data_IF_578406454148
#
_entry.id   IF_578406454148
#
_cell.length_a   1.000
_cell.length_b   1.000
_cell.length_c   1.000
_cell.angle_alpha   90.00
_cell.angle_beta   90.00
_cell.angle_gamma   90.00
#
_symmetry.space_group_name_H-M   'P 1'
#
loop_
_entity.id
_entity.type
_entity.pdbx_description
1 polymer ?
#
# COMPACT_ATOMS: atom_id res chain seq x y z
N UNK A 1 -35.46 -32.01 -16.51
CA UNK A 1 -34.53 -33.02 -16.28
C UNK A 1 -33.37 -31.79 -16.47
N UNK A 2 -32.59 -32.11 -14.77
CA UNK A 2 -31.90 -30.91 -14.47
C UNK A 2 -30.32 -31.32 -15.12
N UNK A 3 -29.64 -31.29 -15.68
CA UNK A 3 -28.43 -30.87 -16.07
C UNK A 3 -27.44 -31.70 -14.73
N UNK A 4 -27.12 -32.49 -13.91
CA UNK A 4 -26.01 -32.64 -13.07
C UNK A 4 -24.80 -32.12 -13.48
N UNK A 5 -24.83 -31.08 -12.98
CA UNK A 5 -23.40 -30.14 -12.92
C UNK A 5 -21.87 -30.70 -12.35
N UNK A 6 -21.19 -31.16 -13.18
CA UNK A 6 -20.19 -31.60 -13.07
C UNK A 6 -19.16 -31.12 -11.54
N UNK A 7 -18.69 -31.68 -10.69
CA UNK A 7 -18.80 -31.23 -9.54
C UNK A 7 -17.20 -30.85 -9.95
N UNK A 8 -16.44 -31.24 -10.94
CA UNK A 8 -15.08 -30.74 -11.82
C UNK A 8 -15.29 -29.16 -12.19
N UNK A 9 -16.44 -29.03 -12.82
CA UNK A 9 -16.95 -27.76 -13.34
C UNK A 9 -16.98 -26.69 -12.54
N UNK A 10 -17.53 -26.98 -11.41
CA UNK A 10 -17.85 -25.91 -10.21
C UNK A 10 -16.59 -25.39 -9.42
N UNK A 11 -15.49 -26.75 -9.62
CA UNK A 11 -13.98 -26.01 -9.10
C UNK A 11 -13.31 -25.77 -9.97
N UNK A 12 -13.32 -25.74 -11.19
CA UNK A 12 -12.80 -25.58 -12.56
C UNK A 12 -13.03 -23.75 -12.57
N UNK A 13 -14.54 -23.50 -12.34
CA UNK A 13 -15.58 -22.16 -12.94
C UNK A 13 -14.76 -21.53 -11.03
N UNK A 14 -14.39 -21.70 -9.97
CA UNK A 14 -13.84 -20.94 -8.95
C UNK A 14 -12.54 -20.21 -9.02
N UNK A 15 -12.70 -18.80 -9.11
CA UNK A 15 -11.63 -17.65 -9.08
C UNK A 15 -10.90 -18.20 -8.39
N UNK A 16 -10.68 -18.53 -6.87
CA UNK A 16 -9.55 -18.91 -6.55
C UNK A 16 -9.08 -20.10 -6.81
N UNK A 17 -7.41 -20.04 -6.73
CA UNK A 17 -6.84 -21.28 -6.83
C UNK A 17 -6.98 -22.84 -6.10
N UNK A 18 -7.27 -23.18 -6.62
CA UNK A 18 -7.59 -24.67 -5.42
C UNK A 18 -6.72 -26.01 -6.05
N UNK A 19 -6.06 -26.42 -5.67
CA UNK A 19 -5.23 -27.75 -5.10
C UNK A 19 -5.41 -29.02 -4.10
N UNK A 20 -5.27 -29.67 -5.02
CA UNK A 20 -5.53 -31.04 -4.22
C UNK A 20 -4.14 -32.28 -3.80
N UNK A 21 -3.65 -31.89 -2.63
CA UNK A 21 -2.23 -32.71 -2.32
C UNK A 21 -2.32 -34.04 -1.75
N UNK A 22 -1.51 -35.15 -2.17
CA UNK A 22 -1.56 -36.44 -1.20
C UNK A 22 -0.65 -36.17 -0.04
N UNK A 23 -0.03 -37.14 0.44
CA UNK A 23 0.51 -37.82 1.87
C UNK A 23 2.41 -37.78 1.14
N UNK A 24 2.55 -37.50 -0.14
CA UNK A 24 3.89 -37.49 -0.48
C UNK A 24 4.10 -35.77 -1.30
N UNK A 25 3.52 -35.29 -0.81
CA UNK A 25 2.99 -33.66 -1.16
C UNK A 25 2.93 -33.61 -2.74
N UNK A 26 2.40 -34.53 -3.15
CA UNK A 26 2.11 -34.84 -4.85
C UNK A 26 1.15 -33.91 -4.57
N UNK A 27 0.87 -33.40 -6.28
CA UNK A 27 -0.51 -32.73 -6.72
C UNK A 27 -1.27 -32.95 -7.44
N UNK A 28 -2.04 -33.65 -7.06
CA UNK A 28 -3.45 -34.36 -7.73
C UNK A 28 -4.61 -34.00 -8.58
N UNK A 29 -4.85 -32.53 -7.79
CA UNK A 29 -5.91 -31.84 -8.81
C UNK A 29 -5.20 -30.15 -8.39
N UNK A 30 -5.57 -29.58 -10.14
CA UNK A 30 -5.73 -28.01 -9.61
C UNK A 30 -6.33 -27.48 -10.24
N UNK A 31 -7.35 -26.45 -10.31
CA UNK A 31 -8.14 -26.11 -11.28
C UNK A 31 -7.74 -25.10 -12.07
N UNK A 32 -8.24 -24.31 -12.86
CA UNK A 32 -8.06 -22.93 -13.50
C UNK A 32 -7.02 -21.91 -12.89
N UNK A 33 -7.75 -21.68 -11.99
CA UNK A 33 -7.39 -20.60 -11.30
C UNK A 33 -6.16 -20.77 -10.32
N UNK A 34 -5.43 -22.20 -10.50
CA UNK A 34 -4.50 -22.13 -9.38
C UNK A 34 -3.38 -22.58 -11.02
N UNK A 35 -3.72 -23.24 -12.21
CA UNK A 35 -3.06 -23.22 -13.42
C UNK A 35 -2.41 -21.87 -13.98
N UNK A 36 -3.41 -20.71 -13.62
CA UNK A 36 -3.01 -19.72 -13.95
C UNK A 36 -2.02 -19.15 -12.72
N UNK A 37 -2.22 -18.88 -11.67
CA UNK A 37 -1.66 -18.76 -10.61
C UNK A 37 -0.07 -19.55 -10.22
N UNK A 38 -0.09 -20.49 -10.95
CA UNK A 38 1.38 -21.31 -11.38
C UNK A 38 1.77 -21.14 -12.09
N UNK A 39 1.46 -20.03 -13.36
CA UNK A 39 2.15 -20.48 -14.98
C UNK A 39 2.20 -22.12 -15.41
N UNK A 40 1.68 -22.64 -14.67
CA UNK A 40 1.58 -24.23 -15.49
C UNK A 40 0.66 -24.49 -15.63
N UNK A 41 0.58 -25.75 -16.60
CA UNK A 41 -0.73 -26.65 -16.64
C UNK A 41 -0.81 -27.85 -15.84
N UNK A 42 -2.27 -28.09 -15.65
CA UNK A 42 -2.28 -29.49 -14.66
C UNK A 42 -1.47 -30.66 -15.05
N UNK A 43 -1.63 -31.19 -15.85
CA UNK A 43 -0.21 -32.25 -16.38
C UNK A 43 1.27 -31.71 -16.06
N UNK A 44 1.90 -30.29 -15.84
CA UNK A 44 2.79 -29.79 -15.06
C UNK A 44 3.02 -30.07 -13.80
N UNK A 45 1.59 -29.24 -13.24
CA UNK A 45 2.07 -29.58 -11.77
C UNK A 45 1.73 -30.81 -11.04
N UNK A 46 0.94 -31.53 -11.29
CA UNK A 46 1.23 -33.29 -11.37
C UNK A 46 2.37 -33.83 -11.46
N UNK A 47 3.32 -33.65 -12.06
CA UNK A 47 4.75 -34.19 -12.43
C UNK A 47 5.65 -33.33 -11.13
N UNK A 48 5.58 -32.13 -10.49
CA UNK A 48 6.12 -32.03 -9.35
C UNK A 48 5.36 -31.95 -8.13
N UNK A 49 6.12 -31.35 -7.12
CA UNK A 49 5.94 -31.70 -5.75
C UNK A 49 5.27 -30.40 -5.36
N UNK A 50 4.72 -30.42 -4.42
CA UNK A 50 4.67 -29.01 -3.67
C UNK A 50 5.54 -27.85 -3.28
N UNK A 51 6.60 -28.64 -2.35
CA UNK A 51 7.85 -27.93 -1.93
C UNK A 51 8.53 -27.39 -2.93
N UNK A 52 8.28 -27.54 -4.41
CA UNK A 52 8.88 -26.76 -5.56
C UNK A 52 8.30 -25.94 -6.13
N UNK A 53 7.05 -25.83 -5.57
CA UNK A 53 6.52 -24.45 -6.35
C UNK A 53 6.11 -23.46 -4.81
N UNK A 54 6.38 -23.86 -4.00
CA UNK A 54 6.83 -22.47 -2.77
C UNK A 54 7.94 -22.46 -2.44
N UNK A 55 7.93 -21.15 -2.09
CA UNK A 55 9.80 -20.56 -1.61
C UNK A 55 10.29 -21.29 -0.71
N UNK A 56 11.57 -20.92 -0.48
CA UNK A 56 12.33 -21.30 0.40
C UNK A 56 12.20 -21.45 1.59
N UNK A 57 11.86 -21.96 2.56
CA UNK A 57 11.52 -21.75 3.97
C UNK A 57 9.37 -21.19 4.07
N UNK A 58 8.72 -21.78 3.41
CA UNK A 58 7.28 -21.10 3.12
C UNK A 58 6.27 -22.58 4.20
N UNK A 59 5.47 -21.92 4.82
CA UNK A 59 5.14 -22.73 5.75
C UNK A 59 3.79 -24.19 5.26
N UNK A 60 3.73 -23.76 4.11
CA UNK A 60 2.90 -24.50 3.59
C UNK A 60 2.84 -25.86 3.25
N UNK A 61 4.00 -25.94 3.14
CA UNK A 61 4.42 -27.63 3.20
C UNK A 61 4.16 -27.87 4.74
N UNK A 62 4.58 -27.59 5.79
CA UNK A 62 4.35 -27.87 7.09
C UNK A 62 2.51 -27.79 7.60
N UNK A 63 2.03 -27.01 6.62
CA UNK A 63 0.37 -26.83 7.00
C UNK A 63 0.13 -28.21 6.21
N UNK A 64 0.48 -28.25 5.22
CA UNK A 64 -0.49 -29.54 4.92
C UNK A 64 -0.22 -30.91 5.62
N UNK A 65 1.00 -31.07 6.28
CA UNK A 65 1.97 -32.01 6.59
C UNK A 65 0.94 -32.01 8.02
N UNK A 66 0.85 -31.11 8.59
CA UNK A 66 -0.18 -31.04 10.03
C UNK A 66 -1.94 -31.28 9.90
N UNK A 67 -2.09 -31.04 8.60
CA UNK A 67 -3.62 -31.10 8.22
C UNK A 67 -3.72 -32.59 7.79
N UNK A 68 -3.27 -33.44 7.22
CA UNK A 68 -3.08 -34.89 6.57
C UNK A 68 -2.88 -35.88 8.37
N UNK A 69 -1.98 -35.06 8.99
CA UNK A 69 -1.73 -35.85 9.91
C UNK A 69 -2.82 -36.07 11.14
N UNK A 70 -3.21 -34.75 11.51
CA UNK A 70 -3.97 -34.31 12.48
C UNK A 70 -5.46 -34.48 12.17
N UNK A 71 -5.86 -34.56 10.67
CA UNK A 71 -7.13 -34.49 10.16
C UNK A 71 -7.92 -32.94 10.62
N UNK A 72 -7.46 -32.42 10.51
CA UNK A 72 -8.00 -30.78 11.00
C UNK A 72 -7.65 -30.16 9.96
N UNK A 73 -8.56 -28.90 10.08
CA UNK A 73 -8.29 -27.73 8.73
C UNK A 73 -7.54 -26.58 9.44
N UNK A 74 -7.12 -25.99 9.03
CA UNK A 74 -5.73 -25.13 9.13
C UNK A 74 -5.85 -23.25 8.05
N UNK A 75 -5.92 -22.71 8.58
CA UNK A 75 -5.42 -21.30 8.16
C UNK A 75 -4.98 -20.49 8.50
N UNK A 76 -4.36 -19.50 7.65
CA UNK A 76 -2.77 -19.29 7.97
C UNK A 76 -2.67 -18.25 6.70
N UNK A 77 -2.54 -16.89 7.21
CA UNK A 77 -3.02 -15.24 6.37
C UNK A 77 -1.53 -14.48 6.34
N UNK A 78 -1.48 -14.33 5.15
CA UNK A 78 -0.45 -13.74 4.90
C UNK A 78 0.76 -13.89 4.39
N UNK A 79 0.87 -15.45 3.69
CA UNK A 79 2.18 -16.12 3.76
C UNK A 79 2.47 -15.71 2.04
N UNK A 80 3.61 -14.99 2.26
CA UNK A 80 4.24 -14.49 1.33
C UNK A 80 4.70 -16.29 0.08
N UNK A 81 4.23 -16.40 -0.76
CA UNK A 81 4.56 -17.47 -2.24
C UNK A 81 4.98 -16.56 -3.27
N UNK A 82 5.49 -15.10 -2.98
CA UNK A 82 6.67 -14.90 -4.32
C UNK A 82 7.61 -15.84 -4.98
N UNK A 83 7.02 -15.88 -6.04
CA UNK A 83 8.23 -16.97 -7.17
C UNK A 83 8.49 -16.71 -7.99
N UNK A 84 9.43 -17.03 -8.88
CA UNK A 84 9.66 -16.42 -10.56
C UNK A 84 8.43 -17.19 -11.33
N UNK A 85 7.80 -17.98 -10.73
CA UNK A 85 6.50 -18.34 -11.42
C UNK A 85 4.86 -18.12 -10.61
N UNK A 86 5.04 -17.59 -9.80
CA UNK A 86 4.03 -16.88 -9.13
C UNK A 86 4.01 -15.15 -8.82
N UNK A 87 5.04 -14.56 -9.26
CA UNK A 87 5.57 -13.43 -9.99
C UNK A 87 6.37 -12.70 -8.58
N UNK A 88 6.42 -11.53 -8.62
CA UNK A 88 6.79 -10.77 -7.04
C UNK A 88 5.31 -10.25 -6.54
N UNK A 89 5.25 -10.04 -5.32
CA UNK A 89 4.45 -10.08 -4.29
C UNK A 89 3.12 -10.76 -4.43
N UNK A 90 3.46 -12.11 -4.06
CA UNK A 90 2.46 -12.89 -4.29
C UNK A 90 1.82 -12.95 -2.50
N UNK A 91 1.41 -12.14 -1.78
CA UNK A 91 1.15 -12.54 -0.94
C UNK A 91 -0.84 -12.83 -0.27
N UNK A 92 -0.61 -14.04 -0.01
CA UNK A 92 -1.99 -15.26 -0.12
C UNK A 92 -2.84 -15.72 1.62
N UNK A 93 -3.50 -15.17 1.32
CA UNK A 93 -4.38 -16.49 2.78
C UNK A 93 -4.57 -17.77 2.50
N UNK A 94 -4.17 -18.86 3.09
CA UNK A 94 -4.54 -20.02 2.50
C UNK A 94 -5.14 -20.66 3.94
N UNK A 95 -6.12 -21.34 3.23
CA UNK A 95 -7.27 -22.12 3.82
C UNK A 95 -6.55 -23.96 3.27
N UNK A 96 -6.72 -24.91 4.23
CA UNK A 96 -6.16 -26.27 4.25
C UNK A 96 -7.36 -27.03 4.91
N UNK A 97 -8.22 -27.82 4.11
CA UNK A 97 -8.73 -28.72 4.61
C UNK A 97 -8.58 -30.29 3.98
N UNK A 98 -9.05 -31.39 5.39
CA UNK A 98 -8.20 -32.83 4.99
C UNK A 98 -9.85 -33.13 4.36
N UNK A 99 -9.58 -34.49 3.13
CA UNK A 99 -10.42 -34.65 2.30
C UNK A 99 -10.19 -35.96 1.98
N UNK A 100 -11.03 -36.68 1.69
CA UNK A 100 -10.69 -38.37 1.53
C UNK A 100 -11.14 -38.34 -0.09
N UNK A 101 -10.74 -39.31 -0.93
CA UNK A 101 -10.97 -38.97 -2.32
C UNK A 101 -11.76 -40.28 -2.60
N UNK A 102 -12.31 -40.53 -3.42
CA UNK A 102 -13.61 -41.71 -3.50
C UNK A 102 -12.58 -43.17 -3.72
N UNK A 103 -11.18 -43.38 -3.60
CA UNK A 103 -10.21 -44.70 -3.13
C UNK A 103 -10.47 -44.66 -1.49
N UNK A 104 -10.25 -43.45 -0.55
CA UNK A 104 -9.88 -43.62 0.72
C UNK A 104 -8.61 -43.07 0.68
N UNK A 105 -8.42 -42.61 -0.10
CA UNK A 105 -7.22 -41.94 -0.21
C UNK A 105 -6.91 -40.64 0.77
N UNK A 106 -6.07 -40.46 1.96
CA UNK A 106 -6.44 -39.05 2.49
C UNK A 106 -5.59 -38.19 1.63
N UNK A 107 -6.17 -36.75 0.92
CA UNK A 107 -5.63 -35.45 0.45
C UNK A 107 -5.98 -34.23 1.11
N UNK A 108 -5.32 -33.37 0.84
CA UNK A 108 -4.98 -32.16 1.74
C UNK A 108 -5.48 -31.13 0.95
N UNK A 109 -7.16 -30.22 0.91
CA UNK A 109 -7.19 -29.54 -0.39
C UNK A 109 -6.57 -28.02 0.38
N UNK A 110 -6.07 -27.24 -0.70
CA UNK A 110 -5.23 -26.06 -0.99
C UNK A 110 -6.34 -25.01 -1.37
N UNK A 111 -6.93 -24.11 -0.42
CA UNK A 111 -7.65 -22.74 -1.13
C UNK A 111 -6.31 -21.77 -0.95
N UNK A 112 -5.75 -21.30 -2.15
CA UNK A 112 -4.93 -20.00 -2.40
C UNK A 112 -5.55 -18.87 -2.41
N UNK A 113 -5.75 -17.60 -1.30
CA UNK A 113 -7.05 -17.03 -1.06
C UNK A 113 -5.57 -15.59 -1.59
N UNK A 114 -5.47 -14.79 -3.30
CA UNK A 114 -4.83 -13.72 -3.25
C UNK A 114 -5.01 -12.79 -2.31
N UNK A 115 -4.78 -11.90 -1.34
CA UNK A 115 -5.25 -11.08 -1.08
C UNK A 115 -5.29 -9.81 -1.41
N UNK A 116 -6.97 -9.86 -1.90
CA UNK A 116 -7.38 -9.08 -3.19
C UNK A 116 -7.25 -7.67 -2.86
N UNK A 117 -6.82 -6.94 -3.96
CA UNK A 117 -7.02 -5.40 -3.76
C UNK A 117 -8.37 -4.79 -2.57
N UNK A 118 -9.69 -5.53 -2.70
CA UNK A 118 -10.51 -5.11 -2.22
C UNK A 118 -10.36 -5.51 -0.34
N UNK A 119 -9.73 -7.02 0.08
CA UNK A 119 -9.74 -6.62 1.22
C UNK A 119 -8.55 -5.59 1.81
N UNK A 120 -7.13 -5.35 0.92
CA UNK A 120 -6.86 -3.45 1.39
C UNK A 120 -7.11 -2.83 1.15
N UNK A 121 -8.11 -2.19 0.52
CA UNK A 121 -8.97 -1.01 0.23
C UNK A 121 -9.65 -0.83 1.65
N UNK A 122 -10.49 -2.01 1.99
CA UNK A 122 -11.35 -2.13 3.40
C UNK A 122 -10.26 -1.48 4.78
N UNK A 123 -9.49 -2.14 4.36
CA UNK A 123 -8.47 -1.34 5.43
C UNK A 123 -8.23 -0.08 5.34
N UNK A 124 -8.00 0.75 3.95
CA UNK A 124 -7.91 2.13 3.87
C UNK A 124 -8.97 2.57 3.94
N UNK A 125 -10.20 2.59 3.58
CA UNK A 125 -11.65 3.00 4.18
C UNK A 125 -11.46 3.41 5.97
N UNK A 126 -10.56 1.96 6.80
CA UNK A 126 -10.93 2.67 8.14
C UNK A 126 -9.37 3.68 8.36
N UNK A 127 -8.22 3.10 7.58
CA UNK A 127 -7.29 4.40 7.87
C UNK A 127 -8.16 5.92 7.91
N UNK A 128 -8.92 6.21 6.60
CA UNK A 128 -9.48 7.13 6.05
C UNK A 128 -10.30 7.61 7.08
N UNK A 129 -11.14 6.96 7.93
CA UNK A 129 -11.95 7.50 8.79
C UNK A 129 -11.01 7.89 9.96
N UNK A 130 -10.04 7.58 10.36
CA UNK A 130 -8.89 7.96 11.30
C UNK A 130 -8.61 9.17 10.76
N UNK A 131 -8.44 9.58 9.91
CA UNK A 131 -7.19 10.78 9.09
C UNK A 131 -8.33 11.95 8.95
N UNK A 132 -9.70 11.43 9.09
CA UNK A 132 -10.69 12.57 9.26
C UNK A 132 -11.32 12.67 9.92
N UNK A 133 -11.36 12.37 11.29
CA UNK A 133 -11.43 12.32 12.70
C UNK A 133 -10.35 13.48 13.20
N UNK A 134 -9.05 13.27 12.95
CA UNK A 134 -7.98 13.96 13.26
C UNK A 134 -8.13 15.52 12.61
N UNK A 135 -8.91 15.20 11.13
CA UNK A 135 -8.77 16.81 10.12
C UNK A 135 -9.41 17.55 10.70
N UNK A 136 -10.92 17.14 11.20
CA UNK A 136 -11.78 18.05 11.97
C UNK A 136 -11.56 18.38 12.66
N UNK A 137 -10.75 18.32 14.02
CA UNK A 137 -10.03 19.02 14.98
C UNK A 137 -9.12 19.82 14.98
N UNK A 138 -8.42 19.24 13.50
CA UNK A 138 -6.99 20.19 13.46
C UNK A 138 -6.80 21.63 13.17
N UNK A 139 -7.87 22.26 12.62
CA UNK A 139 -7.96 23.70 12.90
C UNK A 139 -7.98 24.28 13.52
N UNK A 140 -8.97 24.10 14.37
CA UNK A 140 -9.32 24.79 15.66
C UNK A 140 -8.14 24.41 16.60
N UNK A 141 -7.17 23.36 16.59
CA UNK A 141 -6.71 23.05 17.92
C UNK A 141 -5.34 23.81 17.50
N UNK A 142 -4.89 23.95 16.29
CA UNK A 142 -3.67 24.42 15.28
C UNK A 142 -3.70 25.81 15.75
N UNK A 143 -4.85 26.66 15.67
CA UNK A 143 -4.72 27.91 15.82
C UNK A 143 -4.45 28.64 17.54
N UNK A 144 -4.97 27.48 18.37
CA UNK A 144 -5.50 27.70 19.74
C UNK A 144 -3.81 27.55 20.40
N UNK A 145 -3.39 26.53 19.85
CA UNK A 145 -1.70 25.78 20.15
C UNK A 145 -0.98 27.23 19.75
N UNK A 146 -1.02 27.81 18.68
CA UNK A 146 0.03 28.67 17.96
C UNK A 146 -0.40 29.93 18.79
N UNK A 147 -1.30 29.97 19.40
CA UNK A 147 -1.33 31.21 20.19
C UNK A 147 -0.60 31.04 21.38
N UNK A 148 -0.38 30.48 22.66
CA UNK A 148 0.41 30.53 23.15
C UNK A 148 1.55 30.49 22.96
N UNK A 149 2.22 29.55 22.50
CA UNK A 149 3.23 29.52 21.50
C UNK A 149 4.03 30.54 21.00
N UNK A 150 3.58 31.45 20.06
CA UNK A 150 3.79 33.11 19.94
C UNK A 150 4.05 33.47 20.92
N UNK A 151 2.79 33.45 22.06
CA UNK A 151 3.16 33.94 23.42
C UNK A 151 4.66 33.92 24.38
N UNK A 152 5.01 32.53 24.40
CA UNK A 152 6.04 32.11 24.90
C UNK A 152 7.32 32.53 23.93
N UNK A 153 7.43 32.57 23.04
CA UNK A 153 8.65 32.85 21.83
C UNK A 153 8.73 33.89 21.91
N UNK A 154 7.66 35.01 22.03
CA UNK A 154 7.95 36.41 22.20
C UNK A 154 8.29 36.98 23.66
N UNK A 155 7.89 36.19 24.96
CA UNK A 155 8.50 36.38 26.00
C UNK A 155 9.74 35.64 26.12
N UNK A 156 10.33 35.05 25.32
CA UNK A 156 11.92 34.13 25.78
C UNK A 156 12.39 35.19 24.77
N UNK A 157 12.56 36.13 23.55
CA UNK A 157 12.86 36.98 22.74
C UNK A 157 13.39 38.15 23.49
N UNK A 158 12.17 38.78 24.13
CA UNK A 158 12.49 40.10 24.88
C UNK A 158 13.06 39.39 26.11
N UNK A 159 13.40 38.60 26.59
CA UNK A 159 14.53 38.07 27.86
C UNK A 159 15.88 38.26 27.53
N UNK A 160 16.42 37.79 26.16
CA UNK A 160 17.10 37.81 25.09
C UNK A 160 17.93 38.75 25.73
N UNK A 161 17.28 39.83 25.43
CA UNK A 161 18.27 41.67 25.50
C UNK A 161 18.87 41.76 26.85
N UNK A 162 17.85 41.06 27.95
CA UNK A 162 18.07 41.64 29.30
C UNK A 162 19.11 40.74 30.27
N UNK A 163 19.34 39.67 29.94
CA UNK A 163 19.69 38.34 29.94
C UNK A 163 21.05 38.23 30.39
N UNK A 164 22.10 37.52 31.17
CA UNK A 164 23.62 36.94 30.99
C UNK A 164 23.58 35.90 29.79
N UNK A 165 24.78 35.62 29.39
CA UNK A 165 25.20 34.99 28.28
C UNK A 165 25.30 33.42 28.81
N UNK A 166 24.67 32.98 30.56
CA UNK A 166 24.47 31.47 30.41
C UNK A 166 23.29 31.69 30.42
N UNK A 167 22.33 32.59 30.66
CA UNK A 167 20.85 32.37 30.25
C UNK A 167 20.44 32.44 29.16
N UNK A 168 21.14 33.20 27.97
CA UNK A 168 20.90 33.11 26.66
C UNK A 168 20.69 32.05 25.82
N UNK A 169 21.51 31.06 26.64
CA UNK A 169 21.21 29.87 25.99
C UNK A 169 20.00 29.04 25.92
N UNK A 170 19.65 29.50 27.39
CA UNK A 170 18.48 29.20 27.70
C UNK A 170 17.04 29.36 27.20
N UNK A 171 17.20 31.09 27.40
CA UNK A 171 16.24 31.69 25.85
C UNK A 171 15.76 31.20 24.53
N UNK A 172 17.37 31.12 23.94
CA UNK A 172 17.93 30.28 22.80
C UNK A 172 16.85 28.88 22.58
N UNK A 173 16.89 27.99 23.56
CA UNK A 173 16.36 26.70 23.55
C UNK A 173 15.16 26.85 23.96
N UNK A 174 14.49 27.66 24.65
CA UNK A 174 12.95 28.03 24.49
C UNK A 174 12.59 28.23 23.60
N UNK A 175 12.92 29.26 22.47
CA UNK A 175 12.87 29.68 21.42
C UNK A 175 12.64 28.23 19.91
N UNK A 176 13.47 27.93 19.99
CA UNK A 176 13.97 26.72 19.28
C UNK A 176 13.09 25.61 19.52
N UNK A 177 12.38 24.84 20.72
CA UNK A 177 11.77 24.06 20.86
C UNK A 177 10.26 24.92 20.62
N UNK A 178 9.61 26.31 21.00
CA UNK A 178 8.74 26.72 20.32
C UNK A 178 8.30 26.64 18.90
N UNK A 179 9.72 26.82 18.41
CA UNK A 179 9.50 26.83 16.55
C UNK A 179 9.00 25.58 16.44
N UNK A 180 9.99 24.36 16.74
CA UNK A 180 9.82 23.04 16.80
C UNK A 180 7.87 22.54 16.70
N UNK A 181 7.68 22.73 17.90
CA UNK A 181 5.78 22.58 18.41
C UNK A 181 5.35 23.32 17.25
N UNK A 182 5.33 24.78 16.56
CA UNK A 182 4.55 25.22 16.22
C UNK A 182 4.83 25.20 14.88
N UNK A 183 6.23 24.03 14.19
CA UNK A 183 6.38 23.95 13.05
C UNK A 183 5.69 22.16 12.81
N UNK A 184 5.17 21.12 14.09
CA UNK A 184 4.71 20.25 14.09
C UNK A 184 3.10 20.65 13.67
N UNK A 185 2.41 21.99 14.89
CA UNK A 185 1.17 22.06 14.61
C UNK A 185 0.88 22.73 12.71
N UNK A 186 1.80 23.26 12.30
CA UNK A 186 1.72 23.67 10.91
C UNK A 186 1.37 22.45 9.94
N UNK A 187 2.18 21.50 10.39
CA UNK A 187 1.91 20.33 9.54
C UNK A 187 0.79 19.26 10.39
N UNK A 188 0.23 19.71 10.96
CA UNK A 188 -1.24 18.97 12.22
C UNK A 188 -2.53 19.64 11.37
N UNK A 189 -2.35 21.31 10.99
CA UNK A 189 -3.13 22.11 10.51
C UNK A 189 -3.38 21.52 8.66
N UNK A 190 -2.28 20.94 7.75
CA UNK A 190 -2.72 20.43 6.99
C UNK A 190 -3.54 19.08 6.62
N UNK A 191 -3.99 18.74 7.96
CA UNK A 191 -4.58 17.30 8.14
C UNK A 191 -6.29 17.97 7.79
N UNK A 192 -6.63 19.49 7.74
CA UNK A 192 -7.94 20.08 7.75
C UNK A 192 -8.64 20.45 6.63
N UNK A 193 -9.93 20.02 6.60
CA UNK A 193 -10.47 20.33 5.25
C UNK A 193 -10.46 21.58 5.07
N UNK A 194 -9.62 21.43 3.61
CA UNK A 194 -9.69 22.70 3.08
C UNK A 194 -10.54 22.23 1.44
N UNK A 195 -11.82 22.86 1.32
CA UNK A 195 -12.29 22.26 0.37
C UNK A 195 -11.37 22.76 -1.14
N UNK A 196 -10.72 21.96 -1.87
CA UNK A 196 -9.94 21.66 -2.93
C UNK A 196 -10.44 21.52 -4.30
N UNK A 197 -10.31 22.70 -5.13
CA UNK A 197 -10.77 22.04 -6.37
C UNK A 197 -10.05 21.10 -7.06
N UNK A 198 -10.79 19.20 -7.16
CA UNK A 198 -10.02 18.45 -7.23
C UNK A 198 -10.63 18.30 -9.07
N UNK A 199 -11.04 19.64 -9.89
CA UNK A 199 -11.68 19.26 -11.22
C UNK A 199 -10.26 19.52 -12.73
N UNK A 200 -9.53 20.10 -12.03
CA UNK A 200 -8.17 20.30 -12.93
C UNK A 200 -7.62 18.77 -13.84
N UNK A 201 -7.47 18.70 -15.10
CA UNK A 201 -6.81 17.85 -15.45
C UNK A 201 -5.30 17.77 -14.94
N UNK A 202 -4.46 17.08 -14.83
CA UNK A 202 -3.20 17.07 -14.72
C UNK A 202 -2.25 16.10 -14.98
N UNK A 203 -1.57 16.49 -15.45
CA UNK A 203 -0.48 15.39 -16.05
C UNK A 203 0.63 14.78 -14.53
N UNK A 204 0.49 13.71 -14.45
CA UNK A 204 1.49 13.27 -12.94
C UNK A 204 3.01 13.17 -13.48
N UNK A 205 2.60 12.80 -14.67
CA UNK A 205 4.39 12.51 -15.87
C UNK A 205 5.17 14.00 -15.01
N UNK A 206 4.43 14.88 -15.54
CA UNK A 206 4.94 16.55 -14.72
C UNK A 206 5.69 16.95 -13.67
N UNK A 207 4.59 16.20 -12.31
CA UNK A 207 4.22 15.99 -11.08
C UNK A 207 5.76 15.28 -10.62
N UNK A 208 6.11 14.02 -11.03
CA UNK A 208 7.21 13.29 -10.71
C UNK A 208 8.05 13.59 -11.16
N UNK A 209 8.33 13.99 -12.44
CA UNK A 209 9.50 14.83 -12.81
C UNK A 209 10.07 16.20 -11.73
N UNK A 210 9.11 16.77 -11.74
CA UNK A 210 9.48 17.75 -10.83
C UNK A 210 9.79 17.48 -9.23
N UNK A 211 8.97 16.40 -8.81
CA UNK A 211 9.46 15.99 -7.24
C UNK A 211 10.76 14.83 -7.79
N UNK A 212 10.97 14.43 -8.71
CA UNK A 212 12.81 14.08 -9.09
C UNK A 212 13.32 14.88 -8.85
N UNK A 213 13.53 16.07 -9.39
CA UNK A 213 14.41 16.90 -9.70
C UNK A 213 14.44 18.06 -8.50
N UNK A 214 13.55 18.27 -7.59
CA UNK A 214 13.31 18.44 -6.27
C UNK A 214 14.32 17.44 -5.08
N UNK A 215 13.85 16.25 -5.18
CA UNK A 215 14.60 15.67 -4.57
C UNK A 215 16.23 14.96 -5.11
N UNK A 216 16.65 15.21 -6.30
CA UNK A 216 18.00 15.08 -6.43
C UNK A 216 19.02 16.25 -6.65
N UNK A 217 17.98 17.56 -6.43
CA UNK A 217 18.63 18.80 -5.87
C UNK A 217 19.10 19.14 -4.40
N UNK A 218 18.47 17.92 -3.84
CA UNK A 218 17.88 18.37 -2.11
C UNK A 218 18.13 16.46 -1.38
N UNK A 219 17.45 16.82 -0.98
CA UNK A 219 17.18 15.42 0.58
C UNK A 219 18.16 13.94 -0.04
N UNK A 220 17.60 14.01 -1.69
CA UNK A 220 17.69 12.38 -2.77
C UNK A 220 19.34 12.52 -3.31
N UNK A 221 20.21 13.76 -3.25
CA UNK A 221 21.69 13.45 -3.91
C UNK A 221 21.99 12.77 -4.23
N UNK A 222 22.20 11.40 -2.72
CA UNK A 222 22.51 10.59 -3.27
C UNK A 222 22.56 9.02 -3.53
N UNK A 223 20.73 9.44 -4.39
CA UNK A 223 20.12 8.59 -4.68
C UNK A 223 19.95 8.13 -6.00
N UNK A 224 20.44 7.16 -6.63
CA UNK A 224 20.13 6.88 -8.28
C UNK A 224 19.13 6.78 -8.91
N UNK A 225 18.28 7.34 -9.61
CA UNK A 225 16.41 7.25 -10.05
C UNK A 225 16.39 7.00 -11.50
N UNK A 226 15.61 6.07 -11.40
CA UNK A 226 15.29 5.32 -12.78
C UNK A 226 14.00 5.70 -12.78
N UNK A 227 13.47 5.87 -14.23
CA UNK A 227 12.31 5.93 -14.41
C UNK A 227 11.81 5.08 -15.37
N UNK A 228 10.43 4.64 -15.50
CA UNK A 228 9.88 3.86 -16.16
C UNK A 228 8.53 3.95 -16.44
N UNK A 229 7.99 4.96 -17.33
CA UNK A 229 6.86 5.51 -17.35
C UNK A 229 6.17 5.09 -18.76
N UNK A 230 5.40 4.62 -18.33
CA UNK A 230 3.96 4.45 -19.13
C UNK A 230 3.72 5.81 -19.94
N UNK A 231 4.11 6.33 -21.38
CA UNK A 231 3.87 7.72 -21.52
C UNK A 231 2.60 7.98 -22.27
N UNK A 232 1.42 7.21 -22.43
CA UNK A 232 0.23 6.81 -23.11
C UNK A 232 -0.65 6.91 -21.96
N UNK A 233 -0.60 7.16 -20.65
CA UNK A 233 -1.49 7.45 -19.61
C UNK A 233 -2.27 8.82 -19.50
N UNK A 234 -3.58 8.93 -19.60
CA UNK A 234 -4.43 10.03 -19.50
C UNK A 234 -3.92 10.95 -18.42
N UNK A 235 -4.59 12.12 -18.28
CA UNK A 235 -4.23 12.66 -17.19
C UNK A 235 -5.26 12.03 -16.07
N UNK A 236 -4.98 12.57 -14.77
CA UNK A 236 -5.72 12.54 -13.47
C UNK A 236 -6.95 13.91 -13.37
N UNK A 237 -7.95 13.85 -12.70
CA UNK A 237 -8.89 15.02 -12.12
C UNK A 237 -7.76 15.21 -10.56
N UNK A 238 -7.62 16.45 -10.30
CA UNK A 238 -7.08 16.72 -8.91
C UNK A 238 -6.41 18.08 -8.88
N UNK A 239 -5.50 18.26 -7.61
CA UNK A 239 -4.96 19.45 -7.36
C UNK A 239 -3.60 19.52 -7.26
N UNK A 240 -3.10 20.02 -8.25
CA UNK A 240 -1.32 19.54 -8.70
C UNK A 240 -0.13 20.07 -7.41
N UNK A 241 -0.56 20.83 -6.68
CA UNK A 241 0.03 21.14 -5.51
C UNK A 241 -0.28 19.71 -4.36
N UNK A 242 -1.36 19.59 -4.25
CA UNK A 242 -1.23 18.40 -2.81
C UNK A 242 -0.67 16.47 -3.66
N UNK A 243 -0.93 16.26 -5.11
CA UNK A 243 -0.28 15.12 -5.20
C UNK A 243 1.21 15.75 -5.55
N UNK A 244 1.43 16.79 -6.00
CA UNK A 244 3.18 17.05 -5.69
C UNK A 244 3.76 16.71 -4.42
N UNK A 245 2.40 16.90 -3.28
CA UNK A 245 2.98 16.52 -2.14
C UNK A 245 3.06 14.81 -1.37
N UNK A 246 1.75 14.54 -2.44
CA UNK A 246 1.95 12.96 -1.94
C UNK A 246 3.52 12.52 -1.91
N UNK A 247 3.81 12.45 -4.17
CA UNK A 247 4.84 12.29 -4.62
C UNK A 247 6.07 12.53 -3.52
N UNK A 248 6.38 13.72 -3.64
CA UNK A 248 7.48 14.22 -2.72
C UNK A 248 7.25 13.33 -0.91
N UNK A 249 6.23 13.29 -0.43
CA UNK A 249 6.85 12.65 0.80
C UNK A 249 6.68 10.94 0.75
N UNK A 250 6.08 10.58 -0.37
CA UNK A 250 6.69 8.94 -1.01
C UNK A 250 8.64 9.36 -1.19
N UNK A 251 8.88 9.82 -1.86
CA UNK A 251 10.10 9.72 -2.44
C UNK A 251 10.81 10.52 -1.39
N UNK A 252 10.59 11.05 -0.67
CA UNK A 252 11.60 11.76 0.67
C UNK A 252 11.51 10.11 1.77
N UNK A 253 10.69 9.54 2.22
CA UNK A 253 10.64 8.38 2.23
C UNK A 253 11.26 7.29 1.68
N UNK A 254 11.26 7.08 0.73
CA UNK A 254 12.66 6.15 -0.20
C UNK A 254 13.89 6.70 -0.02
N UNK A 255 13.93 8.04 -0.22
CA UNK A 255 15.69 8.61 0.09
C UNK A 255 16.53 8.07 1.38
N UNK A 256 15.45 8.16 2.57
CA UNK A 256 15.15 8.38 4.11
C UNK A 256 15.74 6.48 4.03
N UNK A 257 15.21 5.63 3.57
CA UNK A 257 15.60 4.26 4.08
C UNK A 257 16.30 3.44 2.75
N UNK A 258 17.24 4.22 1.56
CA UNK A 258 17.85 3.34 0.89
C UNK A 258 19.44 3.76 1.81
N UNK A 259 20.29 2.85 1.32
CA UNK A 259 22.01 3.20 1.43
C UNK A 259 22.48 4.44 0.63
N UNK A 260 23.05 5.21 1.12
CA UNK A 260 23.77 6.88 1.24
C UNK A 260 24.81 5.96 -0.07
N UNK A 261 25.28 4.62 -0.70
CA UNK A 261 25.95 4.70 -1.54
C UNK A 261 25.38 3.66 -2.89
N UNK A 262 24.78 2.97 -2.78
CA UNK A 262 23.55 2.09 -3.58
C UNK A 262 22.14 2.29 -4.10
N UNK A 263 21.81 3.17 -3.08
CA UNK A 263 20.54 3.89 -3.11
C UNK A 263 20.03 4.28 -4.04
N UNK A 264 19.15 2.98 -4.83
CA UNK A 264 18.06 3.32 -6.17
C UNK A 264 16.81 3.56 -5.64
N UNK A 265 16.19 4.64 -6.22
CA UNK A 265 14.48 4.73 -6.33
C UNK A 265 13.90 4.74 -8.07
N UNK A 266 13.35 3.76 -7.70
CA UNK A 266 12.56 3.68 -9.32
C UNK A 266 10.77 4.18 -9.43
N UNK A 267 10.57 5.03 -10.22
CA UNK A 267 9.35 5.51 -10.49
C UNK A 267 8.92 5.27 -11.47
N UNK A 268 7.55 4.63 -11.21
CA UNK A 268 6.86 4.06 -12.50
C UNK A 268 5.57 4.46 -12.45
N UNK A 269 5.17 4.26 -13.96
CA UNK A 269 3.99 4.48 -14.19
C UNK A 269 3.25 3.44 -14.84
N UNK A 270 1.59 2.75 -14.59
CA UNK A 270 1.21 2.13 -15.60
C UNK A 270 -0.43 2.23 -16.02
N UNK A 271 -0.98 1.48 -16.86
CA UNK A 271 -2.23 1.69 -17.32
C UNK A 271 -2.64 0.11 -16.53
N UNK A 272 -3.69 -0.22 -15.39
CA UNK A 272 -4.21 -1.31 -15.08
C UNK A 272 -5.29 -1.45 -15.53
N UNK A 273 -6.08 -2.07 -15.95
CA UNK A 273 -7.62 -1.90 -16.26
C UNK A 273 -8.46 -3.06 -15.40
N UNK A 274 -9.27 -3.23 -15.17
CA UNK A 274 -10.33 -3.71 -14.05
C UNK A 274 -10.21 -3.21 -12.68
N UNK A 275 -9.78 -2.14 -12.17
CA UNK A 275 -9.27 -2.41 -11.08
C UNK A 275 -10.23 -1.42 -10.63
N UNK A 276 -11.43 -1.33 -9.69
CA UNK A 276 -12.45 -0.99 -9.40
C UNK A 276 -12.68 -0.81 -7.71
N UNK A 277 -13.01 0.52 -7.03
CA UNK A 277 -13.47 0.65 -5.82
C UNK A 277 -14.04 0.70 -5.74
N UNK A 278 -15.06 0.31 -4.61
CA UNK A 278 -16.92 -0.12 -4.35
C UNK A 278 -16.96 0.84 -3.24
N UNK A 279 -17.25 2.10 -2.86
CA UNK A 279 -17.70 2.63 -1.71
C UNK A 279 -19.18 2.58 -0.92
N UNK A 280 -18.90 2.72 -0.03
CA UNK A 280 -20.54 2.38 0.77
C UNK A 280 -20.89 3.89 0.02
N UNK A 281 -22.39 3.42 -0.01
CA UNK A 281 -23.32 4.75 -0.31
C UNK A 281 -23.17 5.20 -1.68
N UNK A 282 -22.26 4.41 -3.05
CA UNK A 282 -22.25 5.19 -3.98
C UNK A 282 -22.66 3.83 -4.87
N UNK A 283 -23.51 3.93 -5.46
CA UNK A 283 -24.28 2.98 -6.51
C UNK A 283 -23.42 2.32 -7.76
N UNK A 284 -22.24 3.33 -7.82
CA UNK A 284 -21.09 2.81 -9.20
C UNK A 284 -19.72 2.64 -8.56
N UNK A 285 -19.12 1.17 -8.97
CA UNK A 285 -17.56 1.42 -8.33
C UNK A 285 -17.12 2.47 -9.00
N UNK A 286 -16.02 3.19 -8.32
CA UNK A 286 -15.09 4.06 -9.26
C UNK A 286 -14.13 3.67 -10.11
N UNK A 287 -13.68 4.09 -11.16
CA UNK A 287 -12.30 2.77 -11.82
C UNK A 287 -11.18 3.65 -11.58
N UNK A 288 -9.93 2.81 -11.18
CA UNK A 288 -8.86 3.16 -10.91
C UNK A 288 -7.50 2.57 -11.63
N UNK A 289 -7.67 2.87 -12.89
CA UNK A 289 -6.73 2.29 -13.77
C UNK A 289 -5.34 3.04 -14.11
N UNK A 290 -5.16 4.02 -13.36
CA UNK A 290 -3.80 4.72 -13.39
C UNK A 290 -3.17 4.67 -11.98
N UNK A 291 -1.71 3.62 -12.07
CA UNK A 291 -1.08 3.15 -11.30
C UNK A 291 0.15 3.76 -11.23
N UNK A 292 0.66 4.54 -10.04
CA UNK A 292 1.95 5.41 -9.93
C UNK A 292 2.55 4.53 -9.15
N UNK A 293 3.55 4.12 -9.14
CA UNK A 293 4.92 3.35 -7.99
C UNK A 293 5.81 4.01 -8.04
N UNK A 294 6.07 3.76 -6.41
CA UNK A 294 7.56 4.18 -6.38
C UNK A 294 8.40 3.00 -5.46
N UNK A 295 9.44 2.86 -6.08
CA UNK A 295 10.08 1.67 -5.19
C UNK A 295 11.43 2.21 -5.34
N UNK A 296 11.76 1.50 -3.66
CA UNK A 296 13.25 1.37 -3.45
C UNK A 296 13.82 0.56 -2.84
N UNK A 297 14.76 0.14 -3.26
CA UNK A 297 15.51 -0.81 -2.38
C UNK A 297 16.10 -0.75 -1.02
N UNK A 298 15.80 -0.13 -0.14
CA UNK A 298 15.92 0.36 0.90
C UNK A 298 15.76 -0.44 1.90
N UNK A 299 15.85 -0.74 3.29
CA UNK A 299 15.60 -2.08 4.42
C UNK A 299 14.48 -2.10 4.56
N UNK A 300 13.49 -1.71 4.09
CA UNK A 300 11.99 -1.98 3.89
C UNK A 300 11.78 -1.52 5.70
N UNK A 301 9.87 -1.97 5.34
CA UNK A 301 8.89 -1.31 6.50
C UNK A 301 8.95 -2.74 7.63
N UNK A 302 9.26 -2.66 8.58
CA UNK A 302 8.89 -3.45 10.10
C UNK A 302 7.49 -4.23 9.68
N UNK A 303 7.13 -5.35 10.29
CA UNK A 303 6.06 -6.42 9.94
C UNK A 303 5.43 -5.78 11.07
N UNK A 304 5.58 -5.70 12.09
CA UNK A 304 4.72 -4.90 13.03
C UNK A 304 4.21 -3.50 13.11
N UNK A 305 4.45 -2.88 11.97
CA UNK A 305 3.92 -1.48 11.83
C UNK A 305 3.20 -1.62 10.03
N UNK A 306 3.70 -2.45 9.43
CA UNK A 306 2.95 -2.73 8.33
C UNK A 306 1.30 -2.56 8.52
N UNK A 307 0.83 -2.86 9.30
CA UNK A 307 -0.77 -2.94 9.12
C UNK A 307 -1.28 -1.18 9.83
N UNK A 308 -0.38 -0.48 10.43
CA UNK A 308 -0.61 0.75 11.14
C UNK A 308 0.04 2.06 10.21
N UNK A 309 0.66 1.51 9.01
CA UNK A 309 1.60 2.40 8.31
C UNK A 309 1.18 3.90 7.84
N UNK A 310 -0.18 3.78 7.59
CA UNK A 310 -0.60 5.00 7.15
C UNK A 310 -1.46 5.77 8.82
N UNK A 311 -1.45 5.02 9.77
CA UNK A 311 -1.85 5.97 10.73
C UNK A 311 -1.44 7.18 11.09
N UNK A 312 -1.95 7.79 11.78
CA UNK A 312 -1.22 9.40 11.79
C UNK A 312 -0.37 9.16 13.41
N UNK A 313 0.69 9.45 13.38
CA UNK A 313 2.07 9.29 14.47
C UNK A 313 2.31 8.01 14.79
N UNK A 314 2.37 7.37 13.55
CA UNK A 314 2.68 6.21 13.63
C UNK A 314 4.57 6.70 12.38
N UNK A 315 6.06 6.09 13.10
CA UNK A 315 6.80 6.10 12.73
C UNK A 315 8.03 5.57 13.37
N UNK A 316 8.71 4.80 12.42
CA UNK A 316 10.22 4.18 13.06
C UNK A 316 11.30 5.15 13.34
N UNK A 317 10.80 6.54 12.73
CA UNK A 317 12.44 7.51 12.92
C UNK A 317 12.71 8.32 14.45
N UNK A 318 13.60 8.17 14.55
CA UNK A 318 13.29 8.98 15.94
C UNK A 318 12.90 10.72 15.77
N UNK A 319 13.54 11.07 14.93
CA UNK A 319 12.94 12.43 14.48
C UNK A 319 11.67 12.59 13.68
N UNK A 320 10.90 11.47 13.28
CA UNK A 320 9.59 11.69 12.17
C UNK A 320 8.41 12.04 13.15
N UNK A 321 7.15 12.42 12.57
CA UNK A 321 5.94 12.70 13.26
C UNK A 321 5.03 11.69 12.28
N UNK A 322 5.51 10.92 12.15
CA UNK A 322 4.49 9.83 11.83
C UNK A 322 3.39 10.16 10.91
N UNK A 323 3.24 11.59 10.26
CA UNK A 323 2.21 12.37 9.79
C UNK A 323 2.50 12.27 8.05
N UNK A 324 3.54 11.91 7.45
CA UNK A 324 3.48 12.15 6.12
C UNK A 324 2.90 10.73 5.50
N UNK A 325 3.00 10.18 5.82
CA UNK A 325 2.20 8.38 4.90
C UNK A 325 0.52 8.64 5.24
N UNK A 326 0.38 8.91 6.53
CA UNK A 326 -1.29 9.48 6.72
C UNK A 326 -1.92 10.69 5.63
N UNK A 327 -0.91 11.69 5.78
CA UNK A 327 -1.32 12.72 4.82
C UNK A 327 -1.17 12.15 3.45
N UNK A 328 -0.58 11.05 2.89
CA UNK A 328 -0.61 10.46 1.69
C UNK A 328 -1.91 9.76 1.16
N UNK A 329 -2.17 9.29 2.57
CA UNK A 329 -3.36 8.45 2.57
C UNK A 329 -5.06 9.24 2.17
N UNK A 330 -4.86 10.34 2.89
CA UNK A 330 -5.81 11.39 3.21
C UNK A 330 -6.26 11.87 1.55
N UNK A 331 -4.81 12.27 1.02
CA UNK A 331 -4.84 13.29 -0.02
C UNK A 331 -5.16 12.39 -1.26
N UNK A 332 -4.71 11.38 -1.41
CA UNK A 332 -4.85 9.94 -2.66
C UNK A 332 -6.39 10.06 -2.34
N UNK A 333 -6.89 9.68 -0.90
CA UNK A 333 -8.31 9.00 -1.01
C UNK A 333 -9.40 10.31 -1.51
N UNK A 334 -8.68 12.12 -1.01
CA UNK A 334 -9.84 12.73 -1.41
C UNK A 334 -9.86 12.92 -2.94
N UNK A 335 -9.19 12.53 -3.63
CA UNK A 335 -8.92 12.28 -5.01
C UNK A 335 -9.43 11.05 -5.56
N UNK A 336 -10.73 10.15 -4.70
CA UNK A 336 -10.67 9.14 -4.91
C UNK A 336 -10.08 7.76 -5.35
N UNK A 337 -9.02 8.18 -4.95
CA UNK A 337 -7.81 7.22 -5.19
C UNK A 337 -7.49 5.82 -3.89
N UNK A 338 -6.61 5.42 -4.59
CA UNK A 338 -5.97 4.46 -3.35
C UNK A 338 -4.70 4.37 -3.38
N UNK A 339 -3.78 4.52 -1.82
CA UNK A 339 -2.36 4.17 -1.78
C UNK A 339 -1.98 2.81 -0.99
N UNK A 340 -1.21 1.97 -1.11
CA UNK A 340 -0.75 0.51 -0.88
C UNK A 340 0.73 1.04 -0.77
N UNK A 341 1.24 -0.09 0.20
CA UNK A 341 2.32 -0.44 0.21
C UNK A 341 3.10 -1.83 0.68
N UNK A 342 4.31 -2.23 -0.19
CA UNK A 342 4.36 -3.84 -0.13
C UNK A 342 6.13 -3.66 0.30
N UNK A 343 6.54 -4.09 1.52
CA UNK A 343 7.76 -4.29 1.25
C UNK A 343 8.19 -5.57 2.19
N UNK A 344 9.28 -5.81 1.35
CA UNK A 344 9.98 -6.87 1.93
C UNK A 344 11.35 -6.03 2.80
N UNK A 345 12.54 -6.98 3.53
CA UNK A 345 13.68 -6.37 3.86
C UNK A 345 14.46 -5.98 2.64
N UNK A 346 14.11 -5.97 1.43
CA UNK A 346 15.45 -5.45 0.62
C UNK A 346 14.87 -4.45 -0.17
N UNK A 347 13.14 -4.43 -0.37
CA UNK A 347 12.69 -3.63 -1.18
C UNK A 347 11.20 -2.98 -0.51
N UNK A 348 10.90 -1.55 -1.07
CA UNK A 348 9.83 -1.07 -0.50
C UNK A 348 8.66 -0.89 -1.77
N UNK A 349 7.85 -0.74 -2.10
CA UNK A 349 6.98 -0.10 -2.86
C UNK A 349 5.43 0.79 -2.78
N UNK A 350 5.55 1.38 -3.17
CA UNK A 350 4.53 2.23 -2.71
C UNK A 350 3.96 2.74 -4.17
N UNK A 351 2.18 2.06 -3.98
CA UNK A 351 1.54 2.08 -5.49
C UNK A 351 0.30 3.19 -5.03
N UNK A 352 0.48 4.20 -5.78
CA UNK A 352 -0.58 5.11 -5.59
C UNK A 352 -1.69 4.75 -7.23
N UNK A 353 -3.16 4.59 -6.79
CA UNK A 353 -3.96 4.28 -7.91
C UNK A 353 -4.77 5.38 -8.00
N UNK A 354 -5.13 6.02 -9.05
CA UNK A 354 -5.86 7.50 -9.09
C UNK A 354 -7.16 7.44 -10.36
N UNK A 355 -8.20 7.77 -10.26
CA UNK A 355 -9.06 7.82 -11.86
C UNK A 355 -8.79 8.80 -12.51
N UNK A 356 -9.42 8.53 -13.97
CA UNK A 356 -8.61 9.32 -15.19
C UNK A 356 -9.53 10.35 -15.44
N UNK A 357 -9.22 11.35 -15.43
CA UNK A 357 -9.87 12.58 -16.12
C UNK A 357 -10.73 12.79 -16.72
N UNK A 358 -11.05 11.32 -17.19
CA UNK A 358 -12.74 11.29 -18.86
C UNK A 358 -13.78 11.93 -17.67
N UNK A 359 -14.66 12.70 -18.48
CA UNK A 359 -15.69 12.77 -18.20
C UNK A 359 -17.10 11.93 -18.27
N UNK A 360 -17.91 11.59 -17.33
CA UNK A 360 -19.10 11.04 -17.25
C UNK A 360 -19.63 10.89 -18.68
N UNK A 361 -19.23 11.22 -19.53
CA UNK A 361 -20.23 11.83 -20.90
C UNK A 361 -20.76 10.59 -21.64
N UNK A 362 -19.77 9.06 -21.12
CA UNK A 362 -19.95 8.34 -22.80
C UNK A 362 -20.31 7.09 -22.16
N UNK A 363 -21.19 6.81 -21.48
CA UNK A 363 -21.30 5.82 -20.79
C UNK A 363 -23.23 5.84 -20.75
N UNK A 364 -24.35 6.38 -21.86
CA UNK A 364 -25.62 6.13 -21.69
C UNK A 364 -25.58 5.22 -23.37
N UNK A 365 -24.84 4.61 -24.19
CA UNK A 365 -24.76 4.74 -25.45
C UNK A 365 -24.17 2.97 -26.20
N UNK A 366 -24.26 1.91 -25.01
CA UNK A 366 -23.95 0.68 -25.05
C UNK A 366 -25.04 -0.09 -24.31
N UNK A 367 -26.52 0.18 -24.15
CA UNK A 367 -27.14 -1.11 -24.49
C UNK A 367 -27.41 -1.79 -25.70
N UNK A 368 -26.44 -2.85 -26.00
CA UNK A 368 -27.41 -3.81 -26.95
C UNK A 368 -26.87 -5.43 -26.44
#
# INVERSE_FOLDING_TARGET
MSAAISERLILDSMPQPVLAVGLKHQISYANFAAQEFFSASLSSLRKRKLETLMPFGSPVVNLVENCLANRLSFNEYGIDLSAPHTGPDSIVDLHVAPFENRGGEALALLIVQPRSLAHRIDKQLTHRGAARSVSAMSAMLAHEIKNPLSGIKGAAQLLESDVSAENAELTQLICSETERIAGLVDRFEQFSETPVDLDTPINVHAILENVRMLAKNGFGAHVSFIEDYDPSLPDVRGNRDLLTQVFLNLVKNAAEAVDKRKGEIRLCSAFRPGIRLSLPGRARPIRLPLEFSIIDNGIGVPDDIKSHLFDPFVTTKSNGTGLGLALVAKIVGDHGGTVECDSTRERTIFRVRLPMAVADTETEGLEI
#
